data_IF_782506838724
#
_entry.id   IF_782506838724
#
_cell.length_a   1.000
_cell.length_b   1.000
_cell.length_c   1.000
_cell.angle_alpha   90.00
_cell.angle_beta   90.00
_cell.angle_gamma   90.00
#
_symmetry.space_group_name_H-M   'P 1'
#
loop_
_entity.id
_entity.type
_entity.pdbx_description
1 polymer ?
#
# COMPACT_ATOMS: atom_id res chain seq x y z
N UNK A 1 -19.22 -11.97 0.59
CA UNK A 1 -17.93 -11.92 -0.20
C UNK A 1 -18.22 -10.48 -0.61
N UNK A 2 -17.22 -9.44 -0.32
CA UNK A 2 -17.73 -7.42 -0.59
C UNK A 2 -16.65 -7.39 -1.65
N UNK A 3 -16.85 -6.87 -2.62
CA UNK A 3 -16.42 -5.60 -3.62
C UNK A 3 -16.56 -4.19 -3.18
N UNK A 4 -15.63 -3.89 -2.72
CA UNK A 4 -15.99 -2.11 -2.57
C UNK A 4 -17.03 -1.44 -2.36
N UNK A 5 -18.11 -2.44 -1.88
CA UNK A 5 -19.76 -1.83 -1.45
C UNK A 5 -19.76 -1.95 0.22
N UNK A 6 -18.34 -1.83 0.40
CA UNK A 6 -18.56 -2.12 2.01
C UNK A 6 -17.73 -0.32 2.47
N UNK A 7 -17.18 0.09 1.38
CA UNK A 7 -16.21 0.78 1.66
C UNK A 7 -16.38 2.45 2.63
N UNK A 8 -17.66 2.67 1.89
CA UNK A 8 -18.73 3.60 2.49
C UNK A 8 -19.80 3.21 3.28
N UNK A 9 -20.66 3.97 4.35
CA UNK A 9 -22.06 3.57 4.92
C UNK A 9 -22.48 2.10 5.64
N UNK A 10 -21.96 0.77 5.53
CA UNK A 10 -21.53 0.16 6.29
C UNK A 10 -21.27 -0.74 8.02
N UNK A 11 -21.77 -0.02 8.69
CA UNK A 11 -21.20 0.12 10.12
C UNK A 11 -21.73 -1.13 10.84
N UNK A 12 -21.19 -2.41 11.22
CA UNK A 12 -21.34 -3.37 12.05
C UNK A 12 -20.04 -3.47 12.91
N UNK A 13 -20.52 -2.96 14.36
CA UNK A 13 -19.77 -3.16 15.63
C UNK A 13 -19.28 -4.68 16.09
N UNK A 14 -20.17 -5.97 15.44
CA UNK A 14 -19.89 -7.21 15.94
C UNK A 14 -19.43 -7.63 14.91
N UNK A 15 -18.60 -7.12 14.35
CA UNK A 15 -17.61 -7.93 13.57
C UNK A 15 -16.29 -8.63 13.76
N UNK A 16 -16.53 -10.17 13.84
CA UNK A 16 -15.56 -10.55 14.57
C UNK A 16 -14.14 -11.22 13.49
N UNK A 17 -14.30 -10.99 12.86
CA UNK A 17 -13.40 -11.57 10.97
C UNK A 17 -13.66 -10.62 9.96
N UNK A 18 -12.23 -10.18 9.37
CA UNK A 18 -12.04 -9.51 8.71
C UNK A 18 -10.95 -10.29 7.30
N UNK A 19 -11.39 -10.37 6.47
CA UNK A 19 -10.43 -11.17 5.33
C UNK A 19 -9.92 -10.40 4.21
N UNK A 20 -8.67 -10.08 4.26
CA UNK A 20 -8.11 -8.81 3.04
C UNK A 20 -7.73 -9.79 1.86
N UNK A 21 -8.47 -9.56 0.47
CA UNK A 21 -8.31 -10.34 -0.47
C UNK A 21 -7.97 -9.27 -1.41
N UNK A 22 -7.80 -8.21 -1.50
CA UNK A 22 -6.99 -6.89 -1.76
C UNK A 22 -5.92 -6.57 -1.16
N UNK A 23 -4.78 -6.42 -2.51
CA UNK A 23 -3.50 -5.94 -1.84
C UNK A 23 -3.56 -4.03 -2.28
N UNK A 24 -3.50 -3.92 -1.21
CA UNK A 24 -3.59 -2.27 -1.19
C UNK A 24 -1.90 -1.39 -0.80
N UNK A 25 -1.85 -0.03 -1.94
CA UNK A 25 -0.42 0.61 -1.39
C UNK A 25 -1.05 1.88 -0.30
N UNK A 26 -2.17 1.84 -0.06
CA UNK A 26 -2.69 3.27 0.69
C UNK A 26 -2.54 2.33 2.21
N UNK A 27 -1.89 2.61 3.04
CA UNK A 27 -1.83 3.09 4.33
C UNK A 27 -3.03 3.62 4.96
N UNK A 28 -3.76 4.47 4.62
CA UNK A 28 -5.07 4.80 5.37
C UNK A 28 -6.41 3.55 4.23
N UNK A 29 -6.21 3.27 3.40
CA UNK A 29 -7.49 2.13 3.20
C UNK A 29 -6.91 1.19 3.74
N UNK A 30 -6.26 0.57 3.88
CA UNK A 30 -5.68 -0.48 4.81
C UNK A 30 -6.19 -0.81 6.16
N UNK A 31 -5.72 0.50 7.39
CA UNK A 31 -6.25 1.02 8.18
C UNK A 31 -7.96 0.84 8.41
N UNK A 32 -7.95 1.66 7.37
CA UNK A 32 -9.94 2.25 7.39
C UNK A 32 -10.35 0.84 6.75
N UNK A 33 -9.76 -0.65 6.36
CA UNK A 33 -10.62 -1.52 6.06
C UNK A 33 -10.51 -2.63 7.43
N UNK A 34 -8.85 -2.71 8.01
CA UNK A 34 -8.95 -3.53 8.99
C UNK A 34 -9.96 -2.83 10.38
N UNK A 35 -10.00 -1.73 10.26
CA UNK A 35 -10.76 -0.89 11.68
C UNK A 35 -11.98 -1.23 11.82
N UNK A 36 -12.59 -1.70 10.50
CA UNK A 36 -13.77 -1.91 10.59
C UNK A 36 -14.18 -3.09 11.45
N UNK A 37 -13.05 -4.03 11.88
CA UNK A 37 -12.98 -4.97 12.52
C UNK A 37 -12.74 -4.82 13.92
N UNK A 38 -12.33 -3.72 14.32
CA UNK A 38 -11.31 -3.33 15.36
C UNK A 38 -12.93 -2.53 16.30
N UNK A 39 -14.15 -2.48 15.79
CA UNK A 39 -14.80 -1.62 16.52
C UNK A 39 -15.51 -2.64 17.78
N UNK A 40 -15.59 -2.01 18.84
CA UNK A 40 -15.63 -2.77 20.35
C UNK A 40 -17.26 -2.90 20.07
N UNK A 41 -17.78 -4.30 20.52
CA UNK A 41 -19.37 -4.82 20.56
C UNK A 41 -19.47 -5.51 21.95
N UNK A 42 -20.61 -5.35 22.45
CA UNK A 42 -20.78 -6.42 23.76
C UNK A 42 -20.30 -7.77 23.28
N UNK A 43 -19.76 -8.77 24.46
CA UNK A 43 -20.02 -10.30 23.61
C UNK A 43 -18.46 -10.18 22.81
N UNK A 44 -17.85 -9.00 22.78
CA UNK A 44 -16.71 -9.38 21.27
C UNK A 44 -15.33 -9.42 22.03
N UNK A 45 -14.88 -10.23 22.11
CA UNK A 45 -13.51 -10.68 23.11
C UNK A 45 -12.22 -10.19 21.69
N UNK A 46 -12.50 -10.65 20.97
CA UNK A 46 -10.82 -10.55 19.99
C UNK A 46 -12.03 -10.02 17.98
N UNK A 47 -10.71 -10.44 17.24
CA UNK A 47 -11.29 -9.59 16.15
C UNK A 47 -10.17 -10.34 15.05
N UNK A 48 -10.22 -11.48 14.14
CA UNK A 48 -9.43 -12.08 13.63
C UNK A 48 -9.38 -11.39 12.09
N UNK A 49 -8.24 -11.32 11.98
CA UNK A 49 -7.59 -10.72 10.49
C UNK A 49 -6.82 -11.80 9.48
N UNK A 50 -7.03 -12.05 8.79
CA UNK A 50 -7.29 -13.00 7.60
C UNK A 50 -6.13 -12.11 6.63
N UNK A 51 -5.27 -12.53 6.22
CA UNK A 51 -4.43 -11.46 5.06
C UNK A 51 -3.50 -12.50 4.19
N UNK A 52 -4.36 -12.45 2.68
CA UNK A 52 -3.69 -13.46 1.80
C UNK A 52 -2.79 -12.51 0.88
N UNK A 53 -2.81 -11.38 1.34
CA UNK A 53 -1.74 -10.26 0.26
C UNK A 53 -1.08 -9.42 0.53
N UNK A 54 -0.58 -9.82 2.07
CA UNK A 54 0.47 -9.30 2.94
C UNK A 54 0.54 -7.92 2.77
N UNK A 55 -0.77 -7.11 2.95
CA UNK A 55 -1.23 -6.08 3.52
C UNK A 55 -0.44 -5.58 5.12
N UNK A 56 -0.56 -6.46 6.20
CA UNK A 56 0.05 -6.44 7.31
C UNK A 56 1.51 -6.48 7.45
N UNK A 57 2.57 -7.57 6.35
CA UNK A 57 3.67 -7.18 5.95
C UNK A 57 4.23 -5.56 5.39
N UNK A 58 3.44 -5.48 4.14
CA UNK A 58 3.52 -4.22 3.63
C UNK A 58 3.14 -2.60 4.79
N UNK A 59 2.38 -2.88 5.06
CA UNK A 59 1.76 -1.75 6.26
C UNK A 59 2.45 -1.69 7.52
N UNK A 60 2.96 -2.68 8.28
CA UNK A 60 3.18 -3.18 9.22
C UNK A 60 1.32 -3.12 10.05
N UNK A 61 1.79 -3.64 11.74
CA UNK A 61 0.55 -4.83 12.11
C UNK A 61 -0.48 -3.02 12.75
N UNK A 62 -2.11 -3.74 12.70
CA UNK A 62 -3.00 -2.30 12.86
C UNK A 62 -2.91 -1.23 13.87
N UNK A 63 -2.55 -2.24 14.53
CA UNK A 63 -2.32 -2.26 16.51
C UNK A 63 -0.55 -0.98 16.64
N UNK A 64 0.18 -1.04 15.81
CA UNK A 64 1.45 -0.11 15.74
C UNK A 64 1.08 1.33 15.81
N UNK A 65 1.82 1.72 17.28
CA UNK A 65 1.73 2.97 16.95
C UNK A 65 2.22 3.55 16.25
N UNK A 66 1.92 4.76 15.87
CA UNK A 66 2.13 5.73 14.33
C UNK A 66 2.31 6.93 14.93
N UNK A 67 3.50 7.86 14.33
CA UNK A 67 3.47 9.07 14.60
C UNK A 67 2.73 9.89 13.08
N UNK A 68 1.32 10.01 13.59
CA UNK A 68 1.03 11.88 12.72
C UNK A 68 1.18 12.89 12.58
N UNK A 69 1.27 13.74 11.87
CA UNK A 69 1.32 15.02 11.46
C UNK A 69 0.36 15.46 11.28
N UNK A 70 0.18 16.53 11.54
CA UNK A 70 -0.56 17.31 10.86
C UNK A 70 -0.31 18.53 10.11
N UNK A 71 0.90 18.64 9.79
CA UNK A 71 1.60 19.21 8.94
C UNK A 71 1.43 18.29 7.90
N UNK A 72 0.47 18.51 6.83
CA UNK A 72 0.19 17.63 5.55
C UNK A 72 1.62 17.17 4.74
N UNK A 73 1.77 16.18 4.69
CA UNK A 73 3.01 15.33 3.64
C UNK A 73 3.17 16.93 2.59
N UNK A 74 4.12 17.27 2.49
CA UNK A 74 4.19 18.55 1.19
C UNK A 74 4.14 17.32 0.01
N UNK A 75 3.62 17.21 -0.68
CA UNK A 75 3.07 16.74 -1.94
C UNK A 75 3.92 17.86 -2.68
N UNK A 76 5.19 17.87 -3.35
CA UNK A 76 5.53 18.63 -4.32
C UNK A 76 4.81 18.92 -5.47
N UNK A 77 3.99 20.17 -5.31
CA UNK A 77 3.12 20.25 -6.45
C UNK A 77 3.57 19.63 -7.71
N UNK A 78 3.24 18.50 -8.20
CA UNK A 78 3.32 18.09 -9.58
C UNK A 78 2.72 19.72 -10.24
N UNK A 79 3.81 19.64 -11.00
CA UNK A 79 4.05 21.31 -11.32
C UNK A 79 2.65 20.85 -12.80
N UNK A 80 1.71 21.97 -12.50
CA UNK A 80 0.90 22.31 -14.02
C UNK A 80 1.11 21.79 -14.99
N UNK A 81 1.61 20.69 -15.46
CA UNK A 81 1.92 20.29 -16.48
C UNK A 81 0.26 19.70 -17.16
N UNK A 82 -0.16 20.53 -17.46
CA UNK A 82 -1.53 19.95 -18.11
C UNK A 82 -1.73 18.57 -18.54
N UNK A 83 -2.81 18.09 -17.89
CA UNK A 83 -3.41 16.84 -18.29
C UNK A 83 -2.75 16.41 -19.48
N UNK A 84 -1.87 15.67 -19.60
CA UNK A 84 -1.82 15.32 -21.03
C UNK A 84 -2.47 13.79 -21.01
N UNK A 85 -3.59 14.13 -21.66
CA UNK A 85 -4.48 13.09 -22.19
C UNK A 85 -3.84 12.37 -22.17
N UNK A 86 -3.15 10.81 -22.07
CA UNK A 86 -2.43 10.08 -23.12
C UNK A 86 -3.30 9.72 -24.06
N UNK A 87 -2.57 9.65 -25.37
CA UNK A 87 -2.97 9.77 -26.70
C UNK A 87 -1.88 8.46 -27.23
N UNK A 88 -2.91 7.28 -27.67
CA UNK A 88 -2.36 6.58 -28.40
C UNK A 88 -2.57 6.29 -30.27
N UNK A 89 -1.71 6.31 -30.73
CA UNK A 89 -1.68 5.90 -32.37
C UNK A 89 -2.88 4.23 -32.88
N UNK A 90 -3.30 4.64 -33.60
CA UNK A 90 -3.91 3.71 -34.57
C UNK A 90 -3.48 2.89 -35.06
N UNK A 91 -3.03 1.39 -35.10
CA UNK A 91 -1.80 0.94 -36.00
C UNK A 91 -2.48 0.66 -37.81
N UNK A 92 -3.95 0.92 -37.70
CA UNK A 92 -4.48 0.70 -38.73
C UNK A 92 -5.49 1.93 -39.67
N UNK A 93 -5.11 3.21 -39.17
CA UNK A 93 -5.13 4.49 -39.81
C UNK A 93 -4.57 5.60 -39.21
N UNK A 94 -3.85 5.41 -38.15
CA UNK A 94 -3.10 6.22 -37.67
C UNK A 94 -3.46 7.84 -36.68
N UNK A 95 -4.82 7.44 -37.06
CA UNK A 95 -5.27 8.16 -35.64
C UNK A 95 -4.93 8.16 -34.07
N UNK A 96 -4.90 9.40 -34.31
CA UNK A 96 -5.03 9.56 -32.80
C UNK A 96 -5.96 9.48 -31.72
N UNK A 97 -5.83 8.53 -30.42
CA UNK A 97 -7.10 7.91 -30.09
C UNK A 97 -6.72 8.10 -28.24
N UNK A 98 -7.76 8.27 -27.69
CA UNK A 98 -7.23 8.25 -25.97
C UNK A 98 -6.57 6.87 -26.00
N UNK A 99 -5.79 6.75 -25.06
CA UNK A 99 -5.39 5.55 -24.99
C UNK A 99 -6.25 4.65 -24.11
N UNK A 100 -7.54 4.98 -23.38
CA UNK A 100 -8.58 4.47 -23.02
C UNK A 100 -9.57 4.31 -23.82
N UNK A 101 -9.39 4.43 -24.95
CA UNK A 101 -10.45 3.91 -25.85
C UNK A 101 -10.54 2.66 -25.92
N UNK A 102 -11.56 1.53 -26.55
CA UNK A 102 -11.81 0.45 -26.72
C UNK A 102 -11.32 -0.36 -27.88
N UNK A 103 -11.67 0.67 -29.29
CA UNK A 103 -11.91 1.30 -30.29
C UNK A 103 -11.65 1.89 -30.89
N UNK A 104 -10.91 2.53 -32.44
CA UNK A 104 -10.45 3.54 -32.94
C UNK A 104 -12.24 4.63 -33.77
N UNK A 105 -12.57 5.70 -32.96
CA UNK A 105 -13.46 5.88 -33.76
C UNK A 105 -13.37 6.29 -35.67
N UNK A 106 -12.38 6.26 -35.84
CA UNK A 106 -12.32 6.41 -37.39
C UNK A 106 -12.54 5.38 -38.20
N UNK A 107 -11.81 4.21 -38.21
CA UNK A 107 -11.77 2.93 -38.46
C UNK A 107 -12.39 1.79 -37.77
N UNK A 108 -12.98 1.84 -37.03
CA UNK A 108 -13.29 0.79 -36.07
C UNK A 108 -12.00 -0.12 -35.27
N UNK A 109 -10.79 -0.12 -35.33
CA UNK A 109 -10.07 -0.83 -35.20
C UNK A 109 -10.07 -1.41 -33.17
N UNK A 110 -9.87 -2.78 -33.12
CA UNK A 110 -10.26 -2.90 -31.69
C UNK A 110 -8.94 -2.76 -31.05
N UNK A 111 -8.66 -2.12 -30.13
CA UNK A 111 -7.35 -2.17 -29.45
C UNK A 111 -7.25 -3.14 -28.37
N UNK A 112 -6.17 -3.92 -28.15
CA UNK A 112 -6.08 -5.15 -26.82
C UNK A 112 -5.49 -4.70 -25.79
N UNK A 113 -6.60 -5.00 -24.99
CA UNK A 113 -6.89 -4.71 -23.53
C UNK A 113 -6.12 -5.58 -22.76
N UNK A 114 -4.47 -5.29 -22.47
CA UNK A 114 -3.64 -6.32 -21.35
C UNK A 114 -4.61 -6.65 -20.44
N UNK A 115 -5.20 -7.54 -20.12
CA UNK A 115 -5.84 -8.25 -18.73
C UNK A 115 -4.22 -8.16 -17.80
N UNK A 116 -4.38 -7.43 -16.93
CA UNK A 116 -3.15 -7.84 -16.01
C UNK A 116 -3.36 -9.49 -15.20
N UNK A 117 -2.43 -10.40 -16.00
CA UNK A 117 -2.97 -12.12 -15.38
C UNK A 117 -1.86 -11.56 -13.39
N UNK A 118 -3.41 -11.97 -13.09
CA UNK A 118 -2.33 -12.15 -11.49
C UNK A 118 -2.00 -13.69 -11.28
N UNK A 119 -0.61 -13.16 -11.02
CA UNK A 119 0.19 -14.58 -10.65
C UNK A 119 -0.60 -14.93 -9.13
N UNK A 120 -1.15 -16.71 -9.10
CA UNK A 120 -1.58 -17.33 -7.50
C UNK A 120 -0.35 -17.93 -7.14
N UNK A 121 -0.13 -18.08 -6.20
CA UNK A 121 0.46 -18.95 -5.48
C UNK A 121 -0.04 -19.54 -3.93
N UNK A 122 0.05 -20.94 -4.12
CA UNK A 122 -0.46 -21.67 -2.50
C UNK A 122 0.16 -21.47 -1.86
N UNK A 123 -0.33 -21.08 -0.30
CA UNK A 123 0.33 -20.70 0.26
C UNK A 123 -0.56 -20.92 1.62
N UNK A 124 -0.07 -21.13 3.05
CA UNK A 124 -1.26 -21.40 4.21
C UNK A 124 -1.10 -20.02 5.32
N UNK A 125 -1.78 -19.56 5.70
CA UNK A 125 -2.63 -18.37 6.79
C UNK A 125 -1.13 -19.24 7.89
N UNK A 126 -0.32 -18.05 8.35
CA UNK A 126 0.30 -18.50 9.75
C UNK A 126 0.24 -17.53 10.94
N UNK A 127 -0.20 -17.88 11.77
CA UNK A 127 -0.03 -17.31 12.89
C UNK A 127 0.89 -16.09 13.19
N UNK A 128 0.64 -14.72 12.98
CA UNK A 128 1.91 -13.70 13.03
C UNK A 128 1.91 -13.37 14.87
N UNK A 129 2.93 -14.16 15.10
CA UNK A 129 3.27 -13.58 16.15
C UNK A 129 3.53 -12.14 16.05
N UNK A 130 3.51 -11.21 17.28
CA UNK A 130 3.52 -9.72 16.89
C UNK A 130 5.15 -9.09 17.48
N UNK A 131 5.42 -10.01 18.55
CA UNK A 131 6.36 -9.94 18.91
C UNK A 131 7.94 -10.22 17.90
N UNK A 132 7.76 -11.59 17.40
CA UNK A 132 8.42 -12.18 16.38
C UNK A 132 8.90 -10.88 15.14
N UNK A 133 7.48 -10.49 14.99
CA UNK A 133 7.48 -9.75 13.30
C UNK A 133 7.98 -7.89 13.75
N UNK A 134 7.59 -7.43 15.01
CA UNK A 134 8.27 -6.13 15.52
C UNK A 134 9.93 -6.22 15.67
N UNK A 135 10.36 -7.71 15.96
CA UNK A 135 11.83 -7.93 16.59
C UNK A 135 12.27 -7.93 14.87
N UNK A 136 11.71 -8.54 13.95
CA UNK A 136 12.40 -8.95 12.82
C UNK A 136 12.86 -7.84 11.89
N UNK A 137 11.07 -6.73 11.60
CA UNK A 137 11.29 -5.34 11.46
C UNK A 137 12.39 -4.60 11.90
N UNK A 138 13.00 -4.58 13.00
CA UNK A 138 13.67 -3.30 13.82
C UNK A 138 14.97 -4.41 13.20
N UNK A 139 15.43 -5.68 13.52
CA UNK A 139 16.52 -6.21 13.06
C UNK A 139 17.29 -5.87 11.71
N UNK A 140 15.75 -6.12 10.73
CA UNK A 140 16.25 -5.56 9.33
C UNK A 140 16.52 -4.39 8.76
N UNK A 141 15.77 -3.25 9.74
CA UNK A 141 16.30 -2.02 9.53
C UNK A 141 17.35 -2.00 10.21
N UNK A 142 17.69 -2.46 11.54
CA UNK A 142 18.94 -2.10 12.17
C UNK A 142 20.26 -2.62 11.67
N UNK A 143 20.20 -3.76 10.86
CA UNK A 143 21.19 -3.97 9.90
C UNK A 143 21.72 -3.31 8.53
N UNK A 144 20.42 -3.10 8.32
CA UNK A 144 20.59 -2.00 6.80
C UNK A 144 21.44 -0.74 7.55
N UNK A 145 22.51 -1.05 7.59
CA UNK A 145 23.15 0.52 8.10
C UNK A 145 23.49 1.74 7.14
N UNK A 146 23.78 1.03 5.74
CA UNK A 146 23.80 2.59 4.26
C UNK A 146 23.01 3.06 4.03
N UNK A 147 22.78 4.11 3.37
CA UNK A 147 21.65 5.00 3.09
C UNK A 147 20.93 3.59 1.52
N UNK A 148 21.75 3.59 1.27
CA UNK A 148 21.27 2.79 -0.04
C UNK A 148 20.34 1.40 0.42
N UNK A 149 20.80 0.86 1.38
CA UNK A 149 20.59 -0.71 1.84
C UNK A 149 19.13 -0.35 2.90
N UNK A 150 18.91 1.10 3.12
CA UNK A 150 17.83 1.64 3.85
C UNK A 150 16.65 1.58 2.65
N UNK A 151 17.21 2.07 1.43
CA UNK A 151 16.46 2.59 0.18
C UNK A 151 16.06 1.19 -0.40
N UNK A 152 16.71 0.18 -0.60
CA UNK A 152 16.23 -1.21 -0.93
C UNK A 152 15.09 -1.88 0.00
N UNK A 153 15.56 -1.65 1.43
CA UNK A 153 14.56 -2.13 2.21
C UNK A 153 13.33 -1.67 2.35
N UNK A 154 13.38 -0.57 1.74
CA UNK A 154 12.15 0.52 1.67
C UNK A 154 11.46 -0.04 0.30
N UNK A 155 11.75 -0.65 -0.79
CA UNK A 155 11.73 -1.02 -1.78
C UNK A 155 10.87 -2.41 -1.89
N UNK A 156 11.62 -3.29 -0.97
CA UNK A 156 11.20 -4.72 -0.55
C UNK A 156 9.79 -4.48 0.38
N UNK A 157 9.90 -3.05 1.25
CA UNK A 157 8.67 -3.21 1.97
C UNK A 157 7.55 -2.66 1.42
N UNK A 158 7.32 -1.95 0.16
CA UNK A 158 6.19 -1.54 -1.24
C UNK A 158 6.25 -0.17 -0.22
N UNK A 159 7.54 0.83 0.22
CA UNK A 159 7.21 1.88 0.79
C UNK A 159 6.99 2.87 -0.64
N UNK A 160 5.84 3.89 -1.01
CA UNK A 160 5.95 4.66 -2.00
C UNK A 160 7.08 5.97 -1.80
N UNK A 161 7.59 6.01 -0.81
CA UNK A 161 9.05 6.81 -1.31
C UNK A 161 9.64 6.53 -0.23
N UNK A 162 10.81 4.92 -1.34
CA UNK A 162 11.43 4.37 0.08
C UNK A 162 13.15 5.79 0.12
N UNK A 163 13.14 6.54 -0.62
CA UNK A 163 14.41 7.29 -0.54
C UNK A 163 13.86 8.30 0.16
N UNK A 164 13.22 9.00 0.55
CA UNK A 164 12.72 9.72 1.77
C UNK A 164 12.37 9.05 3.15
N UNK A 165 11.98 7.57 3.16
CA UNK A 165 11.93 7.19 4.41
C UNK A 165 13.67 6.53 5.11
N UNK A 166 14.37 6.24 4.01
CA UNK A 166 15.54 5.79 4.10
C UNK A 166 16.25 7.59 4.45
N UNK A 167 16.43 8.21 4.16
CA UNK A 167 16.88 9.84 4.53
C UNK A 167 16.38 9.72 5.89
N UNK A 168 15.11 9.95 6.32
CA UNK A 168 14.53 10.36 7.47
C UNK A 168 15.71 9.28 8.56
N UNK A 169 15.24 8.22 8.24
CA UNK A 169 16.27 6.82 9.24
C UNK A 169 17.25 7.68 9.37
N UNK A 170 18.21 7.27 8.60
CA UNK A 170 19.81 8.17 8.29
C UNK A 170 20.05 9.12 8.42
N UNK A 171 19.26 10.37 9.01
CA UNK A 171 19.20 11.55 9.55
C UNK A 171 19.27 10.98 10.93
N UNK A 172 18.14 10.60 11.55
CA UNK A 172 17.38 10.65 12.81
C UNK A 172 18.91 9.67 13.52
N UNK A 173 19.81 8.73 12.40
CA UNK A 173 20.89 7.90 13.60
C UNK A 173 22.01 9.06 13.54
N UNK A 174 22.41 10.00 12.26
CA UNK A 174 23.28 10.59 12.30
C UNK A 174 22.83 11.93 13.60
N UNK A 175 21.76 12.31 14.12
CA UNK A 175 21.85 12.62 15.12
C UNK A 175 21.76 12.12 16.42
N UNK A 176 21.31 11.60 16.28
CA UNK A 176 21.71 10.29 17.87
C UNK A 176 23.34 10.12 17.85
N UNK A 177 23.96 10.01 16.60
CA UNK A 177 25.74 10.08 16.70
C UNK A 177 26.34 11.38 17.52
N UNK A 178 25.49 12.48 16.85
CA UNK A 178 26.02 13.79 17.58
C UNK A 178 25.87 14.04 18.51
N UNK A 179 24.57 13.55 19.52
CA UNK A 179 24.33 13.86 20.92
C UNK A 179 24.71 12.49 21.68
N UNK A 180 25.36 11.40 21.39
CA UNK A 180 26.04 10.66 21.83
C UNK A 180 27.45 11.20 22.01
N UNK A 181 28.43 11.38 21.42
CA UNK A 181 29.88 12.31 21.25
C UNK A 181 30.19 13.42 22.07
#
# INVERSE_FOLDING_TARGET
CNVDLFGEGFDVPAIEAVTMLRPTQSLALYLQQVGRGLRRSTGKEQTIILDHVGNCERHGLPDEIRDWSLTGIDKKNKSSIQSSTAVRICPKCFAAQFSHAISCNFCGYKFDIKVRKIEHQDGDLIEVNKEALKKKRKLEQGVSKTFDDLVALGISRGYKRPHFWAKCVHNARQRKKLFKG
#
